data_IF_869333337836
#
_entry.id   IF_869333337836
#
_cell.length_a   1.000
_cell.length_b   1.000
_cell.length_c   1.000
_cell.angle_alpha   90.00
_cell.angle_beta   90.00
_cell.angle_gamma   90.00
#
_symmetry.space_group_name_H-M   'P 1'
#
loop_
_entity.id
_entity.type
_entity.pdbx_description
1 polymer ?
#
# COMPACT_ATOMS: atom_id res chain seq x y z
N UNK A 1 57.91 45.18 22.74
CA UNK A 1 57.36 44.71 23.29
C UNK A 1 55.88 44.22 22.14
N UNK A 2 55.53 43.03 21.93
CA UNK A 2 54.75 43.20 20.74
C UNK A 2 53.12 42.05 21.18
N UNK A 3 52.52 42.79 21.42
CA UNK A 3 51.00 41.87 22.04
C UNK A 3 50.45 41.52 21.46
N UNK A 4 50.59 40.10 21.17
CA UNK A 4 49.49 39.75 20.50
C UNK A 4 48.41 39.62 21.12
N UNK A 5 47.20 39.38 20.47
CA UNK A 5 45.70 39.59 20.30
C UNK A 5 45.60 38.51 20.00
N UNK A 6 44.61 37.28 20.56
CA UNK A 6 44.28 35.92 20.62
C UNK A 6 43.13 36.31 19.89
N UNK A 7 43.03 35.55 18.38
CA UNK A 7 41.65 35.70 18.02
C UNK A 7 40.55 34.21 18.56
N UNK A 8 40.05 34.65 18.58
CA UNK A 8 38.57 34.11 19.75
C UNK A 8 37.99 33.35 17.68
N UNK A 9 37.66 32.32 18.03
CA UNK A 9 36.88 31.28 16.76
C UNK A 9 35.88 31.19 16.80
N UNK A 10 34.40 31.67 16.82
CA UNK A 10 33.51 31.42 17.33
C UNK A 10 32.99 30.50 16.41
N UNK A 11 33.05 28.93 16.98
CA UNK A 11 32.48 27.82 16.06
C UNK A 11 30.66 27.94 16.42
N UNK A 12 30.08 28.91 15.58
CA UNK A 12 28.86 28.65 15.40
C UNK A 12 28.20 27.68 14.80
N UNK A 13 27.40 26.31 16.02
CA UNK A 13 27.09 25.23 15.46
C UNK A 13 25.77 25.28 15.21
N UNK A 14 25.53 25.27 14.14
CA UNK A 14 24.31 25.39 13.30
C UNK A 14 23.62 23.78 13.29
N UNK A 15 22.46 23.97 14.83
CA UNK A 15 21.93 22.56 14.64
C UNK A 15 20.96 23.12 13.32
N UNK A 16 21.45 21.76 12.33
CA UNK A 16 19.92 21.74 11.86
C UNK A 16 18.80 21.19 12.11
N UNK A 17 18.10 21.57 12.70
CA UNK A 17 16.69 20.87 13.07
C UNK A 17 15.82 21.05 11.48
N UNK A 18 15.85 19.56 11.37
CA UNK A 18 15.07 19.08 10.65
C UNK A 18 13.79 19.61 10.61
N UNK A 19 13.50 19.74 9.57
CA UNK A 19 12.02 20.60 9.11
C UNK A 19 11.18 19.66 8.99
N UNK A 20 10.15 19.10 10.28
CA UNK A 20 9.32 18.62 10.35
C UNK A 20 8.27 18.56 9.19
N UNK A 21 8.35 17.89 8.33
CA UNK A 21 7.17 17.73 7.36
C UNK A 21 5.91 17.87 7.40
N UNK A 22 4.49 18.63 7.38
CA UNK A 22 3.29 18.41 7.15
C UNK A 22 2.95 17.62 5.91
N UNK A 23 2.32 16.49 5.94
CA UNK A 23 2.00 15.53 5.04
C UNK A 23 0.27 16.00 5.54
N UNK A 24 -0.56 15.97 4.29
CA UNK A 24 -1.93 15.75 4.19
C UNK A 24 -2.67 14.64 3.35
N UNK A 25 -3.77 14.35 3.75
CA UNK A 25 -4.69 13.56 3.46
C UNK A 25 -6.26 14.04 2.89
N UNK A 26 -6.50 13.86 2.05
CA UNK A 26 -8.32 14.37 2.31
C UNK A 26 -8.63 12.82 1.51
N UNK A 27 -9.82 12.63 3.15
CA UNK A 27 -10.59 11.35 3.15
C UNK A 27 -12.16 11.29 3.31
N UNK A 28 -12.73 10.60 2.33
CA UNK A 28 -14.35 10.87 2.79
C UNK A 28 -15.09 9.08 3.08
N UNK A 29 -16.09 8.99 3.84
CA UNK A 29 -16.76 7.82 4.25
C UNK A 29 -17.68 8.05 3.23
N UNK A 30 -18.34 6.97 2.72
CA UNK A 30 -19.65 6.63 2.03
C UNK A 30 -19.91 4.88 1.78
N UNK A 31 -21.30 4.50 2.01
CA UNK A 31 -21.77 3.36 2.18
C UNK A 31 -22.78 3.07 0.45
N UNK A 32 -21.89 3.71 -0.39
CA UNK A 32 -22.43 3.47 -1.86
C UNK A 32 -21.36 2.62 -2.43
N UNK A 33 -20.47 2.00 -1.72
CA UNK A 33 -19.41 1.28 -2.83
C UNK A 33 -20.07 -0.07 -3.65
N UNK A 34 -19.73 -0.41 -5.05
CA UNK A 34 -20.13 -2.12 -5.66
C UNK A 34 -18.90 -2.99 -5.64
N UNK A 35 -18.82 -3.81 -5.52
CA UNK A 35 -17.93 -4.69 -5.63
C UNK A 35 -18.17 -5.48 -6.63
N UNK A 36 -17.45 -5.78 -7.75
CA UNK A 36 -18.05 -6.67 -8.69
C UNK A 36 -16.70 -8.39 -8.41
N UNK A 37 -17.59 -9.08 -8.35
CA UNK A 37 -17.27 -10.88 -7.95
C UNK A 37 -16.70 -11.22 -9.00
N UNK A 38 -16.33 -12.14 -8.90
CA UNK A 38 -15.63 -13.17 -10.23
C UNK A 38 -16.42 -13.79 -11.22
N UNK A 39 -17.84 -14.17 -10.40
CA UNK A 39 -18.97 -14.86 -11.23
C UNK A 39 -19.75 -13.70 -12.03
N UNK A 40 -19.40 -12.67 -12.28
CA UNK A 40 -19.66 -11.18 -12.58
C UNK A 40 -21.19 -11.06 -12.16
N UNK A 41 -21.58 -11.44 -10.76
CA UNK A 41 -22.58 -10.84 -9.61
C UNK A 41 -21.75 -9.88 -8.90
N UNK A 42 -22.79 -8.42 -8.29
CA UNK A 42 -22.39 -7.54 -7.60
C UNK A 42 -22.67 -7.66 -6.01
N UNK A 43 -21.99 -7.04 -4.95
CA UNK A 43 -22.44 -6.97 -3.25
C UNK A 43 -21.81 -5.76 -3.67
N UNK A 44 -22.74 -4.69 -2.08
CA UNK A 44 -22.36 -3.64 -1.85
C UNK A 44 -21.26 -3.76 -0.90
N UNK A 45 -19.99 -2.47 -0.96
CA UNK A 45 -19.30 -2.25 0.14
C UNK A 45 -19.23 -0.94 0.61
N UNK A 46 -18.83 -0.65 2.16
CA UNK A 46 -18.62 0.83 2.44
C UNK A 46 -17.03 0.92 2.32
N UNK A 47 -16.78 2.01 1.88
CA UNK A 47 -15.58 2.28 2.33
C UNK A 47 -14.85 3.68 2.37
N UNK A 48 -13.71 4.19 2.39
CA UNK A 48 -13.04 5.45 2.03
C UNK A 48 -12.38 5.71 0.85
N UNK A 49 -13.03 6.90 0.52
CA UNK A 49 -12.39 7.32 -0.82
C UNK A 49 -11.55 8.57 -0.51
N UNK A 50 -11.24 9.26 -2.19
CA UNK A 50 -10.42 10.72 -2.07
C UNK A 50 -11.48 11.59 -2.29
N UNK A 51 -10.88 12.60 -0.73
CA UNK A 51 -11.90 13.93 -0.96
C UNK A 51 -11.36 15.36 -1.59
N UNK A 52 -9.92 15.07 -2.14
CA UNK A 52 -8.83 16.17 -2.57
C UNK A 52 -9.73 17.33 -2.63
N UNK A 53 -9.43 18.19 -2.46
CA UNK A 53 -10.15 19.33 -3.05
C UNK A 53 -9.15 19.71 -4.33
N UNK A 54 -9.57 20.41 -5.35
CA UNK A 54 -10.92 21.33 -5.29
C UNK A 54 -12.08 20.29 -6.18
N UNK A 55 -11.46 18.94 -6.41
CA UNK A 55 -12.31 17.83 -6.76
C UNK A 55 -12.77 17.25 -6.77
N UNK A 56 -13.27 16.82 -5.04
CA UNK A 56 -13.50 15.38 -4.57
C UNK A 56 -14.32 14.98 -4.99
N UNK A 57 -13.41 13.20 -5.22
CA UNK A 57 -14.02 11.74 -6.09
C UNK A 57 -16.10 11.73 -5.10
N UNK A 58 -16.64 10.88 -5.62
CA UNK A 58 -17.84 10.29 -5.27
C UNK A 58 -17.83 8.73 -4.54
N UNK A 59 -16.41 8.47 -5.21
CA UNK A 59 -16.28 6.84 -4.80
C UNK A 59 -15.36 6.60 -4.15
N UNK A 60 -15.57 5.25 -3.75
CA UNK A 60 -14.70 4.77 -1.92
C UNK A 60 -14.33 3.49 -2.92
N UNK A 61 -13.10 3.16 -2.53
CA UNK A 61 -11.83 2.22 -3.02
C UNK A 61 -12.30 0.52 -1.85
N UNK A 62 -11.90 -0.42 -2.02
CA UNK A 62 -11.58 -1.74 -1.34
C UNK A 62 -10.25 -1.70 -1.33
N UNK A 63 -9.00 -2.07 -0.76
CA UNK A 63 -8.88 -0.92 0.43
C UNK A 63 -9.01 0.15 0.40
N UNK A 64 -9.83 1.00 1.16
CA UNK A 64 -9.31 2.72 1.06
C UNK A 64 -8.00 3.28 0.78
N UNK A 65 -7.76 4.92 0.46
CA UNK A 65 -6.54 4.66 0.14
C UNK A 65 -5.14 4.30 1.14
N UNK A 66 -4.35 4.01 0.96
CA UNK A 66 -3.11 4.16 1.50
C UNK A 66 -2.45 5.25 1.59
N UNK A 67 -2.32 5.57 3.12
CA UNK A 67 -1.95 6.61 3.40
C UNK A 67 0.12 6.52 3.03
N UNK A 68 0.87 7.38 3.32
CA UNK A 68 2.23 7.05 3.39
C UNK A 68 2.73 8.52 3.93
N UNK A 69 3.60 8.14 5.45
CA UNK A 69 4.43 8.92 6.08
C UNK A 69 6.20 8.43 6.11
N UNK A 70 6.71 9.25 6.69
CA UNK A 70 7.89 8.86 6.82
C UNK A 70 8.18 9.19 8.99
N UNK A 71 8.97 8.70 9.01
CA UNK A 71 8.98 9.05 10.92
C UNK A 71 9.45 10.36 10.87
N UNK A 72 9.27 11.51 11.99
CA UNK A 72 9.13 12.33 12.11
C UNK A 72 7.95 13.23 11.53
N UNK A 73 7.19 12.77 10.44
CA UNK A 73 6.27 14.15 9.31
C UNK A 73 5.21 14.18 10.62
N UNK A 74 5.09 15.63 10.49
CA UNK A 74 3.22 15.72 11.20
C UNK A 74 2.52 15.24 10.05
N UNK A 75 1.17 14.30 10.40
CA UNK A 75 0.19 13.78 9.55
C UNK A 75 -1.23 14.69 9.74
N UNK A 76 -1.73 15.28 9.02
CA UNK A 76 -3.11 15.63 9.00
C UNK A 76 -4.42 14.98 7.87
N UNK A 77 -4.79 14.27 8.23
CA UNK A 77 -6.15 13.94 7.89
C UNK A 77 -7.86 14.17 7.99
N UNK A 78 -7.40 14.79 7.11
CA UNK A 78 -8.77 15.58 6.66
C UNK A 78 -10.11 14.30 6.42
N UNK A 79 -10.95 14.45 7.20
CA UNK A 79 -12.11 13.20 7.08
C UNK A 79 -13.14 13.61 6.63
N UNK A 80 -13.91 13.79 5.71
CA UNK A 80 -15.39 14.25 5.83
C UNK A 80 -16.42 12.78 6.00
N UNK A 81 -17.28 13.05 6.46
CA UNK A 81 -18.60 11.93 6.37
C UNK A 81 -19.51 12.26 5.72
N UNK A 82 -19.44 11.44 4.41
CA UNK A 82 -20.70 11.85 3.33
C UNK A 82 -21.49 10.36 3.11
N UNK A 83 -21.50 10.01 4.37
CA UNK A 83 -22.74 8.87 4.28
C UNK A 83 -23.65 9.36 5.46
N UNK A 84 -24.75 8.08 5.53
CA UNK A 84 -26.12 8.48 6.41
C UNK A 84 -25.59 7.96 7.99
N UNK A 85 -24.89 7.86 7.85
CA UNK A 85 -24.20 7.19 9.34
C UNK A 85 -22.97 7.95 10.32
N UNK A 86 -22.73 7.93 11.61
CA UNK A 86 -21.80 8.32 11.95
C UNK A 86 -20.21 7.11 11.68
N UNK A 87 -19.22 7.54 11.39
CA UNK A 87 -18.38 7.21 11.31
C UNK A 87 -17.06 7.52 11.75
N UNK A 88 -15.70 7.07 11.89
CA UNK A 88 -14.22 7.79 12.37
C UNK A 88 -13.41 7.31 11.82
N UNK A 89 -11.81 7.52 11.88
CA UNK A 89 -10.99 6.70 11.23
C UNK A 89 -10.05 6.58 12.83
N UNK A 90 -10.05 4.96 13.06
CA UNK A 90 -9.12 4.72 14.09
C UNK A 90 -7.49 4.31 13.20
N UNK A 91 -6.81 4.78 13.72
CA UNK A 91 -5.54 4.45 13.47
C UNK A 91 -4.66 3.03 13.74
N UNK A 92 -4.93 2.16 13.79
CA UNK A 92 -4.67 0.89 14.72
C UNK A 92 -3.05 0.36 14.77
N UNK A 93 -2.73 1.05 15.79
CA UNK A 93 -1.01 0.46 16.01
C UNK A 93 -0.61 1.80 16.03
N UNK A 94 -0.71 2.78 15.78
CA UNK A 94 0.17 3.96 15.36
C UNK A 94 -0.13 4.98 16.79
N UNK A 95 1.09 5.66 17.49
CA UNK A 95 0.97 6.16 18.64
C UNK A 95 0.52 7.38 18.47
N UNK A 96 -0.60 7.70 18.08
CA UNK A 96 -1.50 9.36 18.64
C UNK A 96 -2.31 8.86 20.50
N UNK A 97 -2.64 10.49 20.01
CA UNK A 97 -3.04 10.79 21.22
C UNK A 97 -4.59 10.50 21.56
N UNK A 98 -5.27 10.54 22.43
CA UNK A 98 -6.61 9.75 22.45
C UNK A 98 -7.82 10.78 21.63
N UNK A 99 -7.91 12.20 21.63
CA UNK A 99 -8.37 13.14 20.53
C UNK A 99 -8.53 12.45 19.11
N UNK A 100 -7.33 12.06 18.65
CA UNK A 100 -7.11 11.60 17.48
C UNK A 100 -7.25 10.32 17.15
N UNK A 101 -7.75 9.32 18.35
CA UNK A 101 -7.43 7.99 18.35
C UNK A 101 -9.10 7.41 17.36
N UNK A 102 -9.86 8.10 17.00
CA UNK A 102 -11.20 7.83 16.48
C UNK A 102 -11.79 6.85 17.15
N UNK A 103 -11.80 6.37 18.65
CA UNK A 103 -12.73 5.00 19.20
C UNK A 103 -14.02 6.11 19.88
N UNK A 104 -14.81 5.83 19.41
CA UNK A 104 -16.00 6.72 20.26
C UNK A 104 -16.20 7.51 21.58
N UNK A 105 -15.52 5.93 22.39
CA UNK A 105 -15.22 6.53 23.97
C UNK A 105 -14.63 7.18 24.04
N UNK A 106 -13.33 7.73 23.60
CA UNK A 106 -12.29 8.26 23.64
C UNK A 106 -11.80 9.38 22.92
N UNK A 107 -12.30 9.60 21.57
CA UNK A 107 -12.58 10.56 20.97
C UNK A 107 -13.86 10.72 19.97
N UNK A 108 -14.29 11.68 18.89
CA UNK A 108 -15.73 12.00 18.48
C UNK A 108 -15.91 11.04 17.34
N UNK A 109 -17.20 10.68 17.84
CA UNK A 109 -17.91 9.97 16.29
C UNK A 109 -18.41 11.52 15.09
N UNK A 110 -18.08 11.09 14.09
CA UNK A 110 -18.57 12.00 13.01
C UNK A 110 -19.85 12.04 12.43
N UNK A 111 -20.31 12.83 12.77
CA UNK A 111 -22.28 12.52 12.38
C UNK A 111 -21.90 13.26 10.50
N UNK A 112 -22.56 12.56 10.18
CA UNK A 112 -23.39 13.05 8.83
C UNK A 112 -22.86 13.76 8.07
N UNK A 113 -22.31 14.01 6.85
CA UNK A 113 -22.06 15.18 6.78
C UNK A 113 -21.00 16.31 7.38
N UNK A 114 -20.74 15.81 8.45
CA UNK A 114 -19.20 16.44 9.31
C UNK A 114 -18.11 16.29 8.79
N UNK A 115 -17.42 17.13 9.08
CA UNK A 115 -15.94 17.19 8.86
C UNK A 115 -14.93 17.14 10.56
N UNK A 116 -13.87 16.09 10.01
CA UNK A 116 -12.83 15.96 11.12
C UNK A 116 -11.50 16.26 11.09
N UNK A 117 -10.40 16.80 11.67
CA UNK A 117 -9.46 17.19 11.25
C UNK A 117 -8.37 15.79 12.24
N UNK A 118 -8.24 14.90 11.68
CA UNK A 118 -7.01 13.90 12.25
C UNK A 118 -5.81 14.16 12.55
N UNK A 119 -4.97 14.43 13.45
CA UNK A 119 -3.92 14.91 13.54
C UNK A 119 -2.55 14.49 14.51
N UNK A 120 -1.93 14.13 14.04
CA UNK A 120 -1.10 12.89 14.83
C UNK A 120 0.71 13.27 14.19
N UNK A 121 1.48 12.95 15.12
CA UNK A 121 3.06 12.33 14.53
C UNK A 121 3.62 11.54 14.64
N UNK A 122 3.89 10.82 13.26
CA UNK A 122 4.25 9.51 13.01
C UNK A 122 6.00 9.22 13.83
N UNK A 123 5.74 7.85 14.52
CA UNK A 123 6.90 7.84 15.70
C UNK A 123 7.52 7.03 14.62
N UNK A 124 6.93 5.44 14.62
CA UNK A 124 7.55 4.45 14.39
C UNK A 124 7.83 4.22 12.84
N UNK A 125 8.30 3.39 12.60
CA UNK A 125 8.62 2.79 10.89
C UNK A 125 7.60 1.47 11.35
N UNK A 126 6.83 1.38 9.72
CA UNK A 126 6.50 0.15 9.60
C UNK A 126 5.17 0.08 8.93
N UNK A 127 4.57 -1.14 9.32
CA UNK A 127 2.68 -1.00 8.54
C UNK A 127 2.28 -1.36 9.71
N UNK A 128 0.77 -0.30 9.03
CA UNK A 128 -0.37 -0.05 9.95
C UNK A 128 -1.41 -0.05 9.35
N UNK A 129 -2.21 -0.09 10.25
CA UNK A 129 -4.48 0.02 9.80
C UNK A 129 -4.36 1.16 9.93
N UNK A 130 -5.78 1.27 9.18
CA UNK A 130 -6.87 2.46 9.48
C UNK A 130 -7.78 2.13 9.05
N UNK A 131 -9.57 2.05 9.97
CA UNK A 131 -10.53 1.68 10.12
C UNK A 131 -11.68 2.56 10.68
N UNK A 132 -12.87 2.15 10.54
CA UNK A 132 -13.79 2.81 11.35
C UNK A 132 -14.17 1.96 12.50
N UNK A 133 -14.21 2.96 13.83
CA UNK A 133 -14.70 2.27 15.15
C UNK A 133 -16.17 2.82 15.62
N UNK A 134 -16.74 2.90 14.64
CA UNK A 134 -18.34 2.58 14.82
C UNK A 134 -18.86 1.85 14.49
N UNK A 135 -19.50 1.09 15.05
CA UNK A 135 -20.35 -0.60 14.65
C UNK A 135 -19.11 -1.36 14.26
N UNK A 136 -17.79 -1.43 14.97
CA UNK A 136 -16.49 -1.67 14.49
C UNK A 136 -16.75 -2.97 13.43
N UNK A 137 -17.20 -4.43 13.90
CA UNK A 137 -17.51 -5.69 13.39
C UNK A 137 -18.29 -5.69 11.80
N UNK A 138 -19.07 -4.15 11.98
CA UNK A 138 -20.23 -4.70 10.95
C UNK A 138 -18.61 -3.72 9.71
N UNK A 139 -18.95 -2.36 10.27
CA UNK A 139 -18.22 -1.06 9.17
C UNK A 139 -16.99 -2.13 8.92
N UNK A 140 -15.79 -2.50 9.62
CA UNK A 140 -15.14 -3.71 9.06
C UNK A 140 -15.39 -4.67 8.14
N UNK A 141 -16.40 -5.23 8.35
CA UNK A 141 -16.64 -6.42 7.19
C UNK A 141 -17.28 -5.54 6.30
N UNK A 142 -17.92 -4.45 6.41
CA UNK A 142 -18.65 -3.97 4.88
C UNK A 142 -17.30 -2.95 3.66
N UNK A 143 -15.82 -3.68 4.66
CA UNK A 143 -14.55 -2.83 3.84
C UNK A 143 -14.50 -1.26 4.18
N UNK A 144 -14.69 -0.96 5.51
CA UNK A 144 -14.05 0.57 5.56
C UNK A 144 -13.08 0.86 6.84
N UNK A 145 -11.82 -0.18 6.00
CA UNK A 145 -10.72 -0.33 6.20
C UNK A 145 -9.38 0.35 4.84
N UNK A 146 -8.50 0.84 5.52
CA UNK A 146 -7.12 1.07 4.35
C UNK A 146 -5.77 0.48 5.61
N UNK A 147 -4.96 1.32 4.53
CA UNK A 147 -3.57 0.72 5.06
C UNK A 147 -2.52 2.71 5.33
N UNK A 148 -1.63 2.42 6.51
CA UNK A 148 -0.79 3.11 6.70
C UNK A 148 0.48 3.14 6.89
N UNK A 149 1.48 3.33 5.67
CA UNK A 149 2.90 2.51 5.58
C UNK A 149 3.58 3.85 6.06
N UNK A 150 4.46 4.02 7.16
CA UNK A 150 5.20 5.09 8.00
C UNK A 150 6.90 4.47 7.45
N UNK A 151 7.71 5.00 6.79
CA UNK A 151 8.93 5.09 5.95
C UNK A 151 10.09 5.57 7.18
N UNK A 152 11.22 5.38 6.81
CA UNK A 152 12.13 6.23 7.40
C UNK A 152 12.49 7.58 7.13
N UNK A 153 12.78 7.88 8.34
CA UNK A 153 12.90 9.84 7.95
C UNK A 153 14.24 10.24 7.01
N UNK A 154 14.55 9.30 6.33
CA UNK A 154 16.00 9.75 5.72
C UNK A 154 15.23 9.57 4.57
N UNK A 155 14.09 9.18 4.13
CA UNK A 155 13.49 8.53 3.00
C UNK A 155 14.15 7.43 2.35
N UNK A 156 15.26 6.72 3.22
CA UNK A 156 15.71 5.54 2.35
C UNK A 156 14.38 4.18 1.44
N UNK A 157 14.81 3.79 1.07
CA UNK A 157 13.95 2.35 0.34
C UNK A 157 14.07 1.11 1.58
N UNK A 158 14.43 1.91 2.74
CA UNK A 158 14.52 0.10 3.59
C UNK A 158 12.80 0.37 4.68
N UNK A 159 13.09 -1.39 4.95
CA UNK A 159 11.71 -1.49 6.07
C UNK A 159 11.76 -0.38 7.20
N UNK A 160 12.87 -0.21 7.70
CA UNK A 160 13.38 0.17 9.03
C UNK A 160 14.98 1.29 8.40
N UNK A 161 15.29 1.89 9.41
CA UNK A 161 16.41 2.86 9.71
C UNK A 161 17.48 2.08 10.12
N UNK A 162 18.58 1.73 9.17
CA UNK A 162 19.44 0.75 9.65
C UNK A 162 19.69 -0.61 9.10
N UNK A 163 17.95 -0.76 8.72
CA UNK A 163 17.99 -2.48 7.84
C UNK A 163 18.72 -1.95 5.95
N UNK A 164 18.66 -2.75 5.26
CA UNK A 164 19.28 -2.92 3.89
C UNK A 164 18.20 -2.43 3.17
N UNK A 165 18.48 -1.41 1.71
CA UNK A 165 17.57 -1.00 0.36
C UNK A 165 16.54 -2.20 0.26
N UNK A 166 15.42 -1.68 -0.42
CA UNK A 166 15.02 -2.84 -1.69
C UNK A 166 14.60 -2.11 -2.30
N UNK A 167 14.63 -3.29 -3.59
CA UNK A 167 14.19 -2.22 -4.79
C UNK A 167 12.90 -2.43 -5.17
N UNK A 168 11.96 -3.04 -4.86
CA UNK A 168 11.00 -2.95 -4.85
C UNK A 168 9.84 -3.31 -3.64
N UNK A 169 8.50 -3.19 -3.71
CA UNK A 169 7.73 -3.29 -2.49
C UNK A 169 6.29 -3.25 -2.61
N UNK A 170 5.87 -4.46 -2.09
CA UNK A 170 4.39 -4.70 -2.64
C UNK A 170 3.75 -5.14 -0.88
N UNK A 171 2.37 -4.42 -1.11
CA UNK A 171 1.56 -5.15 0.59
C UNK A 171 0.60 -6.03 -0.04
N UNK A 172 0.03 -6.74 0.90
CA UNK A 172 -0.45 -8.26 0.76
C UNK A 172 -1.81 -7.43 2.10
N UNK A 173 -2.49 -7.07 2.19
CA UNK A 173 -3.54 -6.94 2.87
C UNK A 173 -4.79 -7.98 2.90
N UNK A 174 -4.93 -9.26 3.51
CA UNK A 174 -5.82 -9.78 4.07
C UNK A 174 -7.20 -9.20 4.24
N UNK A 175 -7.84 -9.70 3.43
CA UNK A 175 -9.74 -9.77 3.93
C UNK A 175 -10.75 -10.33 3.60
N UNK A 176 -11.83 -10.32 3.99
CA UNK A 176 -12.88 -11.22 3.75
C UNK A 176 -14.11 -10.51 3.68
N UNK A 177 -15.21 -10.93 2.90
CA UNK A 177 -16.60 -10.69 2.94
C UNK A 177 -17.32 -11.36 3.34
N UNK A 178 -18.58 -11.94 4.09
CA UNK A 178 -19.69 -12.44 4.31
C UNK A 178 -20.45 -11.76 2.70
N UNK A 179 -20.73 -12.79 2.31
CA UNK A 179 -21.47 -12.22 0.98
C UNK A 179 -22.96 -11.99 1.36
N UNK A 180 -23.54 -12.72 2.05
CA UNK A 180 -24.90 -12.49 2.66
C UNK A 180 -24.97 -11.15 3.71
N UNK A 181 -23.87 -10.82 3.77
CA UNK A 181 -23.75 -9.06 4.72
C UNK A 181 -24.25 -8.49 3.70
N UNK A 182 -22.94 -8.39 2.38
CA UNK A 182 -22.67 -7.51 1.38
C UNK A 182 -23.80 -7.14 0.62
N UNK A 183 -25.20 -8.66 0.57
CA UNK A 183 -26.12 -8.40 -0.17
C UNK A 183 -27.37 -7.61 0.96
N UNK A 184 -26.92 -7.92 1.83
CA UNK A 184 -28.40 -6.79 3.09
C UNK A 184 -27.52 -6.24 4.05
N UNK A 185 -26.69 -5.05 3.56
CA UNK A 185 -26.16 -4.12 4.88
C UNK A 185 -26.70 -3.67 5.97
N UNK A 186 -28.34 -3.13 5.58
CA UNK A 186 -28.86 -2.81 6.50
C UNK A 186 -29.33 -3.51 7.18
N UNK A 187 -29.60 -4.85 7.23
CA UNK A 187 -30.14 -5.75 8.19
C UNK A 187 -29.18 -6.98 8.47
N UNK A 188 -27.71 -6.77 8.23
CA UNK A 188 -26.69 -7.98 8.41
C UNK A 188 -27.28 -8.80 9.60
N UNK A 189 -27.03 -10.13 9.78
CA UNK A 189 -27.38 -10.93 10.92
C UNK A 189 -26.72 -10.78 12.15
N UNK A 190 -26.72 -11.14 13.22
CA UNK A 190 -26.27 -11.31 14.25
C UNK A 190 -24.56 -11.47 13.87
N UNK A 191 -23.73 -11.25 14.26
CA UNK A 191 -22.15 -11.14 14.24
C UNK A 191 -21.76 -12.81 14.53
N UNK A 192 -22.02 -13.53 15.25
CA UNK A 192 -21.70 -14.60 15.92
C UNK A 192 -22.09 -15.66 14.64
N UNK A 193 -23.03 -14.97 13.75
CA UNK A 193 -23.51 -15.95 12.21
C UNK A 193 -22.61 -15.73 11.13
N UNK A 194 -21.50 -14.41 11.32
CA UNK A 194 -20.69 -14.26 10.30
C UNK A 194 -19.79 -15.12 9.51
N UNK A 195 -20.15 -15.73 8.81
CA UNK A 195 -19.34 -16.53 8.10
C UNK A 195 -18.58 -16.39 6.85
N UNK A 196 -17.37 -15.77 6.72
CA UNK A 196 -16.31 -15.29 5.12
C UNK A 196 -16.32 -16.48 4.53
N UNK A 197 -17.24 -16.07 3.61
CA UNK A 197 -17.12 -16.87 2.39
C UNK A 197 -16.88 -16.40 1.08
N UNK A 198 -15.78 -14.90 1.11
CA UNK A 198 -15.09 -14.48 0.34
C UNK A 198 -14.28 -13.67 0.42
N UNK A 199 -12.94 -14.35 0.38
CA UNK A 199 -11.46 -13.95 0.62
C UNK A 199 -10.59 -13.07 -0.41
N UNK A 200 -9.87 -12.49 0.20
CA UNK A 200 -9.45 -11.03 -0.87
C UNK A 200 -7.31 -10.75 -0.12
N UNK A 201 -7.03 -10.36 -1.48
CA UNK A 201 -5.77 -9.38 -1.00
C UNK A 201 -5.83 -8.06 -1.96
N UNK A 202 -5.70 -7.22 -1.03
CA UNK A 202 -5.70 -6.01 -1.45
C UNK A 202 -7.25 -5.53 -2.07
N UNK A 203 -8.20 -6.22 -1.44
CA UNK A 203 -9.30 -6.18 -2.35
C UNK A 203 -9.72 -6.74 -3.63
N UNK A 204 -9.23 -7.54 -4.17
CA UNK A 204 -8.83 -8.65 -5.53
C UNK A 204 -8.79 -10.14 -4.43
N UNK A 205 -9.69 -10.69 -5.60
CA UNK A 205 -9.92 -12.24 -5.38
C UNK A 205 -9.45 -13.45 -6.80
N UNK A 206 -9.13 -14.12 -6.82
CA UNK A 206 -8.49 -15.60 -7.58
C UNK A 206 -8.23 -14.86 -8.91
N UNK A 207 -8.76 -15.13 -10.00
CA UNK A 207 -8.16 -14.71 -11.35
C UNK A 207 -7.68 -13.25 -11.49
N UNK A 208 -8.19 -12.49 -10.09
CA UNK A 208 -7.96 -11.13 -10.23
C UNK A 208 -6.41 -10.84 -10.06
N UNK A 209 -5.77 -11.42 -9.09
CA UNK A 209 -4.70 -11.59 -8.96
C UNK A 209 -3.90 -11.62 -9.77
N UNK A 210 -4.10 -12.61 -10.55
CA UNK A 210 -3.21 -13.73 -11.47
C UNK A 210 -2.89 -13.37 -12.99
N UNK A 211 -3.82 -12.15 -12.85
CA UNK A 211 -3.89 -11.21 -14.53
C UNK A 211 -2.01 -10.57 -14.64
N UNK A 212 -1.33 -10.47 -14.23
CA UNK A 212 -0.62 -10.10 -14.27
C UNK A 212 0.09 -8.41 -13.90
N UNK A 213 -0.64 -7.49 -13.64
CA UNK A 213 -0.92 -6.33 -12.89
C UNK A 213 -0.58 -6.43 -11.40
N UNK A 214 -0.54 -7.55 -10.47
CA UNK A 214 -0.45 -7.73 -9.17
C UNK A 214 0.62 -8.60 -9.31
N UNK A 215 1.47 -9.26 -10.14
CA UNK A 215 2.81 -9.91 -9.67
C UNK A 215 3.49 -9.25 -8.24
N UNK A 216 3.99 -9.92 -7.66
CA UNK A 216 5.58 -9.45 -6.92
C UNK A 216 6.35 -9.72 -8.07
N UNK A 217 7.02 -8.48 -8.04
CA UNK A 217 8.41 -8.16 -9.09
C UNK A 217 9.58 -8.47 -8.62
N UNK A 218 10.81 -9.12 -8.85
CA UNK A 218 12.13 -8.52 -7.68
C UNK A 218 13.19 -8.96 -9.30
N UNK A 219 14.29 -8.47 -8.21
CA UNK A 219 15.41 -8.94 -9.31
C UNK A 219 16.31 -9.74 -8.86
N UNK A 220 16.95 -10.89 -9.01
CA UNK A 220 17.92 -11.70 -8.75
C UNK A 220 19.23 -11.25 -7.77
N UNK A 221 19.49 -11.31 -6.19
CA UNK A 221 19.83 -10.84 -5.60
C UNK A 221 19.66 -9.42 -4.95
N UNK A 222 18.90 -9.18 -4.98
CA UNK A 222 18.09 -7.80 -4.25
C UNK A 222 16.52 -7.95 -3.70
N UNK A 223 16.45 -6.99 -2.89
CA UNK A 223 15.42 -7.02 -1.79
C UNK A 223 14.37 -6.44 -2.14
N UNK A 224 12.97 -7.34 -2.24
CA UNK A 224 11.69 -6.98 -2.01
C UNK A 224 11.41 -6.87 -0.88
N UNK A 225 10.74 -6.10 -0.52
CA UNK A 225 9.76 -5.45 0.56
C UNK A 225 8.05 -6.28 0.53
N UNK A 226 7.83 -6.70 1.59
CA UNK A 226 6.50 -7.30 0.98
C UNK A 226 6.28 -7.26 2.70
N UNK A 227 4.66 -6.32 2.63
CA UNK A 227 4.22 -5.74 3.93
C UNK A 227 3.06 -6.85 3.97
N UNK A 228 2.74 -7.77 5.33
CA UNK A 228 2.07 -7.95 5.50
C UNK A 228 1.43 -7.45 6.19
N UNK A 229 -0.45 -7.74 6.21
CA UNK A 229 -1.37 -7.02 7.12
C UNK A 229 -2.76 -8.14 7.12
N UNK A 230 -3.70 -8.44 8.07
CA UNK A 230 -5.06 -8.68 8.41
C UNK A 230 -5.89 -7.70 9.30
N UNK A 231 -6.54 -7.36 8.08
CA UNK A 231 -8.22 -6.74 8.88
C UNK A 231 -9.65 -7.35 8.39
N UNK A 232 -9.18 -8.70 8.45
CA UNK A 232 -10.26 -9.78 8.30
C UNK A 232 -10.51 -10.43 9.60
N UNK A 233 -11.88 -11.16 9.75
CA UNK A 233 -11.93 -11.53 10.89
C UNK A 233 -10.98 -13.20 11.26
N UNK A 234 -10.62 -13.48 10.36
CA UNK A 234 -10.13 -14.84 10.34
C UNK A 234 -8.57 -15.23 10.64
N UNK A 235 -8.26 -16.21 10.60
CA UNK A 235 -6.88 -16.37 10.70
C UNK A 235 -6.13 -16.24 9.36
N UNK A 236 -5.65 -15.70 8.73
CA UNK A 236 -4.77 -15.70 7.64
C UNK A 236 -3.26 -16.15 7.08
N UNK A 237 -3.21 -17.30 6.66
CA UNK A 237 -1.55 -17.82 6.49
C UNK A 237 -0.92 -17.97 5.01
N UNK A 238 0.12 -16.85 5.06
CA UNK A 238 0.95 -16.91 3.94
C UNK A 238 1.92 -17.86 3.84
N UNK A 239 2.48 -18.13 3.11
CA UNK A 239 2.48 -19.48 2.27
C UNK A 239 3.87 -19.25 1.45
N UNK A 240 5.37 -18.94 1.20
CA UNK A 240 6.32 -18.49 0.57
C UNK A 240 7.07 -19.77 -0.43
N UNK A 241 7.34 -19.95 -1.51
CA UNK A 241 8.09 -20.76 -2.21
C UNK A 241 9.44 -21.02 -1.44
N UNK A 242 9.60 -22.23 -1.21
CA UNK A 242 10.81 -22.86 -0.34
C UNK A 242 12.19 -22.44 -0.84
N UNK A 243 12.09 -21.87 -2.34
CA UNK A 243 13.76 -21.61 -2.87
C UNK A 243 13.96 -19.40 -2.81
N UNK A 244 12.48 -19.00 -1.57
CA UNK A 244 13.14 -18.06 -0.87
C UNK A 244 13.55 -17.56 -0.07
N UNK A 245 14.51 -16.74 -0.10
CA UNK A 245 15.02 -15.92 1.86
C UNK A 245 14.06 -14.83 2.13
N UNK A 246 12.71 -15.49 2.89
CA UNK A 246 12.28 -14.78 3.36
C UNK A 246 12.34 -14.29 4.78
N UNK A 247 12.82 -13.06 5.75
CA UNK A 247 13.25 -12.39 6.68
C UNK A 247 11.97 -11.50 7.50
N UNK A 248 11.01 -11.99 8.24
CA UNK A 248 10.74 -10.29 9.07
C UNK A 248 11.18 -9.83 10.01
N UNK A 249 10.76 -8.54 9.86
CA UNK A 249 12.01 -7.55 10.53
C UNK A 249 11.55 -6.41 11.63
N UNK A 250 10.08 -6.35 11.18
CA UNK A 250 8.92 -5.73 11.79
C UNK A 250 7.79 -6.65 12.23
N UNK A 251 6.90 -6.69 13.03
CA UNK A 251 5.92 -6.70 13.56
C UNK A 251 5.04 -5.81 14.57
N UNK A 252 3.99 -5.61 13.85
CA UNK A 252 2.54 -4.77 14.24
C UNK A 252 3.44 -3.14 14.15
N UNK A 253 4.43 -2.69 13.13
CA UNK A 253 4.99 -1.42 13.35
C UNK A 253 6.07 -1.46 14.29
N UNK A 254 6.71 -2.04 14.70
CA UNK A 254 8.01 -1.95 15.54
C UNK A 254 9.01 -3.19 15.03
N UNK A 255 10.40 -2.93 15.57
CA UNK A 255 11.42 -3.62 15.19
C UNK A 255 11.60 -5.03 15.99
N UNK A 256 11.66 -6.03 15.29
CA UNK A 256 11.72 -7.38 16.28
C UNK A 256 12.90 -7.03 16.98
N UNK A 257 13.28 -7.54 18.32
CA UNK A 257 14.36 -7.81 18.63
C UNK A 257 15.60 -8.53 18.21
N UNK A 258 14.76 -9.99 17.43
CA UNK A 258 15.90 -10.53 16.12
C UNK A 258 14.72 -11.24 15.25
N UNK A 259 15.80 -10.73 13.89
CA UNK A 259 14.80 -11.11 12.73
C UNK A 259 14.43 -12.28 12.82
N UNK A 260 13.37 -12.96 12.06
CA UNK A 260 12.89 -14.06 12.00
C UNK A 260 12.60 -14.44 10.33
N UNK A 261 13.27 -15.64 10.39
CA UNK A 261 13.61 -16.21 9.25
C UNK A 261 12.56 -17.48 8.68
N UNK A 262 11.47 -17.18 7.77
CA UNK A 262 10.61 -18.56 8.23
C UNK A 262 10.22 -18.48 6.47
N UNK A 263 9.29 -19.90 6.01
CA UNK A 263 8.42 -19.40 4.57
C UNK A 263 7.47 -19.53 5.01
N UNK A 264 6.70 -19.60 5.77
CA UNK A 264 5.26 -19.40 6.46
C UNK A 264 4.69 -17.83 7.86
N UNK A 265 3.97 -17.44 7.88
CA UNK A 265 3.59 -16.44 8.28
C UNK A 265 2.12 -16.68 9.01
N UNK A 266 1.90 -16.76 9.97
CA UNK A 266 0.21 -16.81 10.22
C UNK A 266 0.40 -15.14 10.70
N UNK A 267 -0.85 -14.63 10.37
CA UNK A 267 -1.63 -13.07 11.12
C UNK A 267 -2.81 -13.74 11.57
N UNK A 268 -3.27 -12.89 12.77
CA UNK A 268 -4.37 -12.87 12.87
C UNK A 268 -5.22 -11.56 12.61
N UNK A 269 -6.28 -11.52 13.27
CA UNK A 269 -7.17 -9.62 13.07
C UNK A 269 -6.25 -9.24 13.33
N UNK A 270 -5.73 -7.88 12.40
CA UNK A 270 -5.08 -6.44 12.94
C UNK A 270 -3.24 -7.17 13.25
N UNK A 271 -3.09 -7.90 12.82
CA UNK A 271 -1.68 -8.25 12.85
C UNK A 271 -1.04 -7.59 11.52
N UNK A 272 0.35 -7.46 11.68
CA UNK A 272 0.97 -6.75 10.54
C UNK A 272 2.59 -7.30 10.69
N UNK A 273 3.18 -7.96 9.35
CA UNK A 273 4.42 -8.09 9.05
C UNK A 273 5.30 -7.51 8.02
N UNK A 274 6.52 -6.81 8.54
CA UNK A 274 7.52 -6.00 7.30
C UNK A 274 8.21 -7.35 7.22
N UNK A 275 8.81 -7.78 5.77
CA UNK A 275 9.22 -8.26 5.17
C UNK A 275 10.38 -7.84 4.40
N UNK A 276 11.78 -8.61 4.49
CA UNK A 276 12.59 -8.48 2.92
C UNK A 276 12.42 -9.84 2.78
N UNK A 277 12.44 -9.97 0.95
CA UNK A 277 12.07 -11.40 0.47
C UNK A 277 13.46 -11.25 -0.42
N UNK A 278 14.18 -12.50 -0.87
CA UNK A 278 15.25 -12.29 -2.08
C UNK A 278 15.21 -13.32 -2.75
N UNK A 279 16.03 -13.79 -3.51
CA UNK A 279 16.38 -14.91 -3.89
C UNK A 279 17.49 -14.63 -4.95
N UNK A 280 18.52 -15.80 -5.13
CA UNK A 280 20.02 -16.11 -5.58
C UNK A 280 19.42 -16.59 -7.06
N UNK A 281 18.63 -17.19 -7.33
CA UNK A 281 17.92 -17.26 -8.37
C UNK A 281 16.60 -17.02 -9.25
N UNK A 282 16.55 -17.69 -9.98
CA UNK A 282 15.38 -17.08 -10.57
C UNK A 282 14.26 -17.96 -10.29
N UNK A 283 12.87 -17.12 -9.94
CA UNK A 283 11.64 -17.57 -9.60
C UNK A 283 10.42 -17.68 -10.57
N UNK A 284 9.78 -18.41 -10.60
CA UNK A 284 8.32 -17.94 -11.22
C UNK A 284 7.31 -19.03 -10.52
N UNK A 285 6.63 -17.89 -9.73
CA UNK A 285 5.71 -19.32 -8.83
C UNK A 285 5.15 -18.34 -7.99
N UNK A 286 4.41 -19.04 -6.70
CA UNK A 286 3.17 -18.32 -6.38
C UNK A 286 3.06 -18.09 -4.60
N UNK A 287 2.95 -17.37 -4.36
CA UNK A 287 2.78 -17.02 -2.68
C UNK A 287 1.03 -17.30 -2.26
N UNK A 288 1.25 -18.69 -1.52
CA UNK A 288 0.22 -18.88 -1.45
C UNK A 288 -0.78 -18.50 -0.02
N UNK A 289 -2.07 -17.94 -0.09
CA UNK A 289 -2.83 -17.28 1.35
C UNK A 289 -3.64 -18.13 1.63
N UNK A 290 -4.01 -18.75 2.91
CA UNK A 290 -4.93 -19.61 3.19
C UNK A 290 -5.69 -18.85 3.88
N UNK A 291 -7.19 -19.05 4.42
CA UNK A 291 -8.07 -18.18 5.27
C UNK A 291 -8.71 -19.27 5.75
N UNK A 292 -8.72 -19.31 7.50
CA UNK A 292 -8.92 -20.07 8.43
C UNK A 292 -10.62 -18.91 9.72
N UNK A 293 -11.39 -19.89 9.93
CA UNK A 293 -12.14 -19.71 10.53
C UNK A 293 -11.42 -19.84 12.05
N UNK A 294 -12.00 -18.83 12.94
CA UNK A 294 -11.40 -18.37 14.45
C UNK A 294 -11.87 -19.71 15.20
N UNK A 295 -13.21 -20.06 14.79
CA UNK A 295 -14.45 -20.75 15.89
C UNK A 295 -13.67 -22.44 16.18
N UNK A 296 -13.04 -22.62 15.08
CA UNK A 296 -12.83 -24.16 14.69
C UNK A 296 -11.32 -24.44 13.51
N UNK A 297 -10.80 -23.55 12.92
CA UNK A 297 -9.41 -23.53 12.32
C UNK A 297 -9.99 -24.26 11.11
N UNK A 298 -11.61 -24.25 10.35
CA UNK A 298 -11.83 -24.80 9.47
C UNK A 298 -11.14 -23.64 7.92
N UNK A 299 -10.38 -24.41 7.18
CA UNK A 299 -9.90 -23.53 5.60
C UNK A 299 -11.61 -22.75 5.34
N UNK A 300 -11.48 -21.36 4.88
CA UNK A 300 -12.64 -20.99 4.53
C UNK A 300 -12.40 -20.31 3.14
N UNK A 301 -10.88 -19.80 2.65
CA UNK A 301 -10.89 -19.65 1.42
C UNK A 301 -8.88 -20.08 1.02
N UNK A 302 -8.90 -19.76 0.25
CA UNK A 302 -7.16 -19.74 -0.72
C UNK A 302 -7.20 -18.19 -1.70
N UNK A 303 -5.98 -17.77 -1.90
CA UNK A 303 -5.79 -16.93 -2.84
C UNK A 303 -4.47 -17.27 -3.19
N UNK A 304 -4.06 -16.81 -4.10
CA UNK A 304 -2.67 -17.23 -5.43
C UNK A 304 -2.30 -15.98 -5.70
N UNK A 305 -0.86 -15.35 -5.22
CA UNK A 305 -0.36 -13.94 -5.66
C UNK A 305 1.07 -14.53 -6.40
N UNK A 306 1.01 -14.14 -7.90
CA UNK A 306 2.45 -14.28 -8.65
C UNK A 306 3.59 -13.55 -8.01
N UNK A 307 4.50 -13.86 -7.81
CA UNK A 307 5.96 -13.78 -7.33
C UNK A 307 6.92 -14.23 -8.54
N UNK A 308 7.64 -13.12 -9.05
CA UNK A 308 8.60 -13.45 -10.23
C UNK A 308 10.20 -12.86 -10.22
N UNK A 309 11.25 -13.67 -9.10
CA UNK A 309 12.16 -12.95 -9.83
C UNK A 309 13.19 -13.09 -10.52
N UNK A 310 13.76 -12.27 -11.31
CA UNK A 310 14.75 -12.20 -12.29
C UNK A 310 15.84 -11.76 -12.94
N UNK A 311 16.54 -11.94 -13.80
CA UNK A 311 17.67 -10.49 -14.32
C UNK A 311 16.23 -9.70 -15.23
N UNK A 312 15.86 -8.69 -14.50
CA UNK A 312 15.52 -7.53 -15.03
C UNK A 312 13.91 -7.65 -14.95
N UNK A 313 13.46 -8.78 -14.10
CA UNK A 313 11.90 -8.75 -13.61
C UNK A 313 10.69 -7.84 -13.32
N UNK A 314 11.55 -6.53 -13.28
CA UNK A 314 10.66 -5.05 -13.47
C UNK A 314 10.88 -4.87 -14.71
N UNK A 315 10.84 -5.46 -15.61
CA UNK A 315 10.34 -5.03 -16.99
C UNK A 315 9.15 -5.23 -17.49
N UNK A 316 8.55 -3.97 -17.72
CA UNK A 316 7.07 -4.11 -18.41
C UNK A 316 7.75 -4.32 -20.00
N UNK A 317 6.48 -5.75 -20.13
CA UNK A 317 7.06 -5.58 -22.13
C UNK A 317 4.90 -4.96 -22.47
N UNK A 318 5.63 -4.21 -23.40
CA UNK A 318 4.28 -4.21 -23.66
C UNK A 318 3.52 -5.84 -24.93
N UNK A 319 2.23 -4.95 -25.74
CA UNK A 319 2.12 -6.17 -26.81
C UNK A 319 2.67 -6.23 -28.06
N UNK A 320 3.89 -5.45 -28.23
CA UNK A 320 4.83 -5.41 -29.08
C UNK A 320 6.33 -6.05 -28.93
N UNK A 321 6.60 -6.35 -27.64
CA UNK A 321 7.85 -6.65 -27.04
C UNK A 321 8.65 -5.39 -26.56
N UNK A 322 7.74 -4.40 -26.70
CA UNK A 322 8.83 -3.22 -25.66
C UNK A 322 8.74 -2.92 -24.41
N UNK A 323 10.18 -3.26 -24.27
CA UNK A 323 10.69 -3.45 -22.50
C UNK A 323 11.21 -2.51 -21.92
N UNK A 324 10.50 -2.14 -20.97
CA UNK A 324 10.95 -1.01 -20.27
C UNK A 324 11.06 -1.20 -18.46
N UNK A 325 12.42 -0.47 -18.31
CA UNK A 325 13.09 -0.28 -16.94
C UNK A 325 13.78 0.46 -16.43
N UNK A 326 13.91 0.74 -14.84
CA UNK A 326 13.27 0.08 -14.01
C UNK A 326 11.69 0.45 -13.66
N UNK A 327 11.18 -0.22 -12.86
CA UNK A 327 9.84 0.24 -12.20
C UNK A 327 10.42 0.01 -10.72
N UNK A 328 10.13 1.31 -9.57
CA UNK A 328 9.90 1.93 -10.09
C UNK A 328 11.24 3.07 -11.02
N UNK A 329 11.05 3.80 -11.18
CA UNK A 329 12.03 4.97 -12.19
C UNK A 329 12.38 5.80 -11.58
N UNK A 330 14.06 5.74 -11.36
CA UNK A 330 14.46 6.89 -11.24
C UNK A 330 15.11 8.37 -12.08
N UNK A 331 14.81 8.99 -12.59
CA UNK A 331 14.71 9.88 -13.48
C UNK A 331 14.64 9.81 -14.74
N UNK A 332 15.72 8.10 -14.73
CA UNK A 332 15.74 7.75 -15.79
C UNK A 332 14.95 6.54 -16.07
N UNK A 333 14.40 6.34 -17.14
CA UNK A 333 13.15 4.79 -17.79
C UNK A 333 14.25 4.45 -19.20
N UNK A 334 14.96 2.80 -18.93
CA UNK A 334 15.00 2.37 -20.32
C UNK A 334 14.17 2.02 -21.12
N UNK A 335 14.19 1.94 -22.40
CA UNK A 335 13.66 1.09 -23.40
C UNK A 335 14.22 0.60 -24.53
N UNK A 336 13.50 -0.92 -24.70
CA UNK A 336 14.46 -1.91 -25.45
C UNK A 336 13.27 -2.02 -26.30
N UNK A 337 13.39 -1.07 -27.62
CA UNK A 337 12.83 -1.33 -29.19
C UNK A 337 13.49 -2.77 -29.78
N UNK A 338 12.42 -3.70 -29.53
CA UNK A 338 12.88 -5.09 -30.75
C UNK A 338 13.05 -4.37 -32.12
N UNK A 339 11.65 -4.08 -32.20
CA UNK A 339 11.43 -3.63 -33.74
C UNK A 339 12.42 -2.92 -34.59
N UNK A 340 12.20 -2.65 -35.73
CA UNK A 340 13.05 -1.95 -36.45
C UNK A 340 12.58 -0.75 -37.03
N UNK A 341 11.41 0.06 -36.30
CA UNK A 341 10.53 0.73 -36.50
C UNK A 341 10.20 1.71 -35.09
N UNK A 342 10.37 3.04 -35.75
CA UNK A 342 10.27 4.04 -33.95
C UNK A 342 8.63 3.59 -33.66
N UNK A 343 8.44 3.66 -32.02
CA UNK A 343 7.38 4.53 -31.51
C UNK A 343 7.20 4.98 -31.13
N UNK A 344 5.99 5.85 -30.99
CA UNK A 344 5.13 6.77 -30.54
C UNK A 344 4.87 6.72 -28.82
N UNK A 345 5.46 7.33 -27.88
CA UNK A 345 5.21 6.95 -26.28
C UNK A 345 4.23 8.68 -25.77
N UNK A 346 3.55 8.22 -24.71
CA UNK A 346 2.65 9.40 -24.38
C UNK A 346 2.91 8.92 -22.83
N UNK A 347 3.59 9.75 -21.66
CA UNK A 347 3.05 9.68 -20.25
C UNK A 347 2.21 10.72 -20.03
N UNK A 348 1.37 10.34 -19.18
CA UNK A 348 0.06 10.62 -18.70
C UNK A 348 0.14 10.60 -17.15
N UNK A 349 -0.42 11.84 -16.16
CA UNK A 349 -0.74 11.72 -15.07
C UNK A 349 -1.90 10.72 -14.84
N UNK A 350 -2.26 10.30 -13.45
CA UNK A 350 -3.37 9.97 -13.31
C UNK A 350 -5.10 10.10 -13.57
N UNK A 351 -4.71 12.05 -13.93
CA UNK A 351 -5.93 12.76 -13.65
C UNK A 351 -6.13 12.53 -15.34
N UNK A 352 -5.37 11.79 -16.13
CA UNK A 352 -5.40 12.05 -17.68
C UNK A 352 -4.66 13.00 -18.53
N UNK A 353 -3.75 14.25 -17.54
CA UNK A 353 -3.33 15.20 -18.20
C UNK A 353 -1.85 14.71 -18.71
N UNK A 354 -1.60 15.04 -20.30
CA UNK A 354 -0.20 14.67 -20.89
C UNK A 354 0.50 14.80 -20.27
N UNK A 355 1.59 14.60 -19.76
CA UNK A 355 2.97 15.05 -19.12
C UNK A 355 4.32 15.62 -20.10
N UNK A 356 4.21 14.21 -20.70
CA UNK A 356 5.51 14.24 -21.85
C UNK A 356 5.15 13.15 -23.14
N UNK A 357 5.96 13.66 -23.86
CA UNK A 357 5.93 12.37 -25.37
C UNK A 357 7.27 12.42 -26.02
N UNK A 358 7.09 11.56 -26.83
CA UNK A 358 8.52 11.18 -27.71
C UNK A 358 8.55 10.27 -28.77
N UNK A 359 9.63 9.60 -29.06
CA UNK A 359 9.76 8.33 -30.31
C UNK A 359 10.77 7.55 -29.24
N UNK A 360 10.50 6.24 -29.02
CA UNK A 360 11.32 5.36 -28.85
C UNK A 360 12.28 4.52 -30.15
N UNK A 361 13.35 5.06 -30.68
CA UNK A 361 14.00 4.39 -31.41
C UNK A 361 14.28 2.89 -31.55
N UNK A 362 14.28 2.28 -32.68
CA UNK A 362 14.86 0.75 -32.72
C UNK A 362 15.77 0.51 -31.81
N UNK A 363 16.00 -0.76 -30.82
CA UNK A 363 16.66 -1.01 -29.99
C UNK A 363 16.80 -0.04 -28.66
N UNK A 364 18.20 -0.23 -27.91
CA UNK A 364 18.23 0.27 -26.75
C UNK A 364 17.35 2.09 -26.72
N UNK A 365 16.98 2.42 -25.91
CA UNK A 365 16.68 3.42 -25.51
C UNK A 365 16.49 4.04 -24.03
N UNK A 366 17.35 4.91 -23.94
CA UNK A 366 17.17 6.26 -22.26
C UNK A 366 16.14 7.42 -22.68
N UNK A 367 15.10 7.04 -22.21
CA UNK A 367 14.33 8.48 -21.57
C UNK A 367 14.25 8.94 -20.23
N UNK A 368 14.52 10.34 -20.91
CA UNK A 368 15.07 10.99 -19.45
C UNK A 368 13.28 11.74 -19.36
N UNK A 369 12.63 11.35 -17.95
CA UNK A 369 11.71 11.60 -17.84
C UNK A 369 11.45 12.92 -16.68
N UNK A 370 11.41 14.14 -16.45
CA UNK A 370 11.17 15.30 -15.88
C UNK A 370 9.78 15.18 -15.15
N UNK A 371 9.20 14.15 -14.03
CA UNK A 371 8.21 13.62 -12.97
C UNK A 371 8.76 14.28 -12.00
N UNK A 372 7.64 14.33 -11.29
CA UNK A 372 7.28 14.16 -9.85
C UNK A 372 7.73 12.88 -9.40
N UNK A 373 7.63 12.79 -7.69
CA UNK A 373 7.23 11.77 -7.49
C UNK A 373 5.82 10.98 -7.59
N UNK A 374 5.67 9.78 -8.00
CA UNK A 374 4.29 9.49 -8.28
C UNK A 374 3.94 8.40 -9.20
N UNK A 375 2.57 8.12 -9.46
CA UNK A 375 2.17 7.28 -10.30
C UNK A 375 1.62 7.74 -11.81
N UNK A 376 2.10 7.31 -12.75
CA UNK A 376 2.04 7.59 -14.22
C UNK A 376 1.50 6.30 -14.52
N UNK A 377 1.07 6.68 -16.06
CA UNK A 377 0.59 5.58 -17.42
C UNK A 377 1.67 6.63 -18.58
N UNK A 378 1.91 5.33 -18.93
CA UNK A 378 2.88 5.31 -20.35
C UNK A 378 2.08 4.79 -21.98
N UNK A 379 1.70 5.55 -22.42
CA UNK A 379 0.65 4.64 -23.15
C UNK A 379 1.79 4.55 -25.12
N UNK A 380 1.62 3.47 -25.72
CA UNK A 380 1.96 3.36 -26.99
C UNK A 380 1.06 3.18 -28.09
N UNK A 381 1.02 3.37 -29.16
CA UNK A 381 0.09 2.63 -29.74
C UNK A 381 -1.15 1.72 -29.95
N UNK A 382 -0.03 0.79 -28.91
CA UNK A 382 -0.90 -0.73 -28.79
C UNK A 382 -0.60 -1.06 -27.45
N UNK A 383 -0.10 -0.11 -26.53
CA UNK A 383 -0.46 -0.83 -24.87
C UNK A 383 -0.68 0.26 -24.30
N UNK A 384 -0.86 0.34 -22.74
CA UNK A 384 -1.01 1.20 -21.87
C UNK A 384 -0.25 0.72 -20.81
N UNK A 385 1.06 1.02 -20.34
CA UNK A 385 1.60 1.07 -19.28
C UNK A 385 1.78 1.82 -18.08
N UNK A 386 2.00 1.31 -16.81
CA UNK A 386 1.78 1.59 -15.89
C UNK A 386 3.04 2.33 -15.00
N UNK A 387 3.61 3.10 -14.23
CA UNK A 387 4.53 2.63 -13.80
C UNK A 387 5.03 3.91 -12.33
N UNK A 388 5.89 3.83 -11.92
CA UNK A 388 5.91 4.47 -10.74
C UNK A 388 7.10 5.61 -10.84
N UNK A 389 7.20 6.50 -10.37
CA UNK A 389 8.52 7.98 -10.58
C UNK A 389 8.58 7.71 -8.95
N UNK A 390 10.11 8.13 -8.78
CA UNK A 390 10.57 8.13 -7.59
C UNK A 390 11.22 9.71 -7.23
#
# INVERSE_FOLDING_TARGET
MKSILPLLLFLSIFSIYGQTTTVEYWLQARMNGVYELENGSSVQFWGYGDNTPPNPGNKVFLPGPQLRFKVEDSAVVHFKNNSPEMHTIHFHGLDVNQANDGVGHTSQDIAPNQTFDYRFKCTNEGTFLYHCHVLTTLHLAMGMYGTVVVGPSNGSSSLSTGLPNYDSEYLMLSSEFDLDWNTNPISPGPFHLFEANYSMINGLSGTQLQNGDHDILGNVNSFIAIRLANIGYGRTKFDFPSNLTVVAYLSDGRLLPSPIQASSFDLYPGERFDLLVSSDQIIDDLVAVSYYDLRNDNQTGSNFVPIKIGNNALTSIDANGLQFWPNPVQGVLYCNNPSNQSVLFQVYALDGKLIQEGNIQPGLNTLQLELLAGMYMMKTPQSLLKFIFD
#
